data_IF_928011046031
#
_entry.id   IF_928011046031
#
_cell.length_a   1.000
_cell.length_b   1.000
_cell.length_c   1.000
_cell.angle_alpha   90.00
_cell.angle_beta   90.00
_cell.angle_gamma   90.00
#
_symmetry.space_group_name_H-M   'P 1'
#
loop_
_entity.id
_entity.type
_entity.pdbx_description
1 polymer ?
#
# COMPACT_ATOMS: atom_id res chain seq x y z
N UNK A 1 16.27 -5.35 -23.59
CA UNK A 1 15.00 -6.17 -23.53
C UNK A 1 15.50 -7.19 -22.44
N UNK A 2 15.03 -7.33 -21.25
CA UNK A 2 14.93 -8.03 -19.88
C UNK A 2 13.83 -8.91 -20.37
N UNK A 3 14.57 -10.21 -20.80
CA UNK A 3 13.74 -11.51 -21.18
C UNK A 3 12.85 -12.09 -19.63
N UNK A 4 12.06 -10.87 -18.99
CA UNK A 4 11.88 -11.88 -17.71
C UNK A 4 10.85 -13.25 -18.44
N UNK A 5 11.47 -13.85 -18.08
CA UNK A 5 10.58 -15.77 -17.87
C UNK A 5 9.45 -15.57 -17.69
N UNK A 6 8.12 -15.82 -18.53
CA UNK A 6 6.99 -15.39 -18.11
C UNK A 6 6.33 -16.42 -16.91
N UNK A 7 7.64 -16.79 -16.05
CA UNK A 7 6.40 -17.40 -14.94
C UNK A 7 5.36 -16.40 -14.37
N UNK A 8 4.33 -16.32 -14.29
CA UNK A 8 3.36 -15.80 -13.80
C UNK A 8 3.86 -15.16 -12.02
N UNK A 9 4.00 -14.14 -12.01
CA UNK A 9 3.94 -13.51 -10.61
C UNK A 9 2.60 -12.84 -10.30
N UNK A 10 2.58 -12.20 -8.71
CA UNK A 10 1.90 -11.09 -9.04
C UNK A 10 3.12 -10.23 -7.68
N UNK A 11 2.68 -8.80 -7.50
CA UNK A 11 2.87 -8.20 -6.88
C UNK A 11 2.05 -7.30 -5.61
N UNK A 12 2.23 -7.50 -4.67
CA UNK A 12 1.82 -6.58 -3.65
C UNK A 12 2.40 -5.54 -2.91
N UNK A 13 1.77 -4.91 -3.41
CA UNK A 13 2.29 -3.17 -2.24
C UNK A 13 1.51 -2.62 -0.94
N UNK A 14 2.17 -3.48 -0.26
CA UNK A 14 1.90 -3.63 1.22
C UNK A 14 1.91 -1.81 1.84
N UNK A 15 1.26 -1.75 2.43
CA UNK A 15 1.32 -0.47 3.50
C UNK A 15 -0.09 -0.27 4.08
N UNK A 16 0.24 0.34 5.41
CA UNK A 16 -0.99 1.03 6.05
C UNK A 16 -1.68 2.07 5.52
N UNK A 17 -1.32 2.74 4.29
CA UNK A 17 -2.29 3.63 3.80
C UNK A 17 -3.07 4.84 4.80
N UNK A 18 -2.78 5.12 6.07
CA UNK A 18 -3.06 6.47 6.99
C UNK A 18 -3.12 7.64 6.81
N UNK A 19 -3.40 8.36 5.41
CA UNK A 19 -3.87 8.06 4.01
C UNK A 19 -2.86 7.63 3.34
N UNK A 20 -3.07 7.19 2.01
CA UNK A 20 -2.63 6.79 0.93
C UNK A 20 -2.20 8.12 0.18
N UNK A 21 -1.11 8.95 -0.27
CA UNK A 21 -0.33 10.29 -0.72
C UNK A 21 0.08 10.30 -1.83
N UNK A 22 0.22 11.26 -3.02
CA UNK A 22 0.84 11.26 -3.82
C UNK A 22 1.99 10.59 -4.28
N UNK A 23 2.71 10.25 -3.02
CA UNK A 23 4.02 9.61 -3.05
C UNK A 23 3.78 8.02 -3.01
N UNK A 24 3.10 7.72 -2.34
CA UNK A 24 2.49 6.04 -2.33
C UNK A 24 2.24 5.85 -3.99
N UNK A 25 1.02 6.87 -4.16
CA UNK A 25 0.64 6.20 -6.10
C UNK A 25 2.04 6.56 -6.85
N UNK A 26 3.08 7.54 -6.60
CA UNK A 26 3.93 6.92 -7.27
C UNK A 26 5.03 5.96 -7.83
N UNK A 27 5.10 5.60 -6.52
CA UNK A 27 5.64 4.23 -5.99
C UNK A 27 4.45 3.01 -6.47
N UNK A 28 3.33 3.25 -6.42
CA UNK A 28 2.80 2.00 -6.95
C UNK A 28 2.52 2.45 -8.78
N UNK A 29 2.65 3.52 -9.28
CA UNK A 29 2.76 3.45 -10.78
C UNK A 29 4.11 3.03 -11.47
N UNK A 30 5.29 3.22 -10.71
CA UNK A 30 6.58 2.50 -10.79
C UNK A 30 6.75 0.98 -10.86
N UNK A 31 5.62 0.79 -9.72
CA UNK A 31 5.79 -0.99 -10.04
C UNK A 31 4.68 -1.50 -11.02
N UNK A 32 3.75 -0.93 -11.41
CA UNK A 32 3.14 -1.19 -12.75
C UNK A 32 4.09 -1.11 -14.16
N UNK A 33 5.01 0.26 -14.02
CA UNK A 33 5.59 0.22 -15.04
C UNK A 33 6.78 -0.95 -15.23
N UNK A 34 7.18 -1.23 -14.36
CA UNK A 34 8.13 -2.37 -13.93
C UNK A 34 7.40 -3.51 -14.33
N UNK A 35 6.36 -4.17 -13.66
CA UNK A 35 5.75 -5.42 -13.39
C UNK A 35 4.43 -5.83 -14.14
N UNK A 36 4.20 -4.98 -14.79
CA UNK A 36 2.16 -4.95 -15.73
C UNK A 36 1.76 -4.81 -14.40
N UNK A 37 0.75 -3.61 -15.05
CA UNK A 37 -0.18 -3.19 -14.39
C UNK A 37 -1.59 -4.29 -13.76
N UNK A 38 -0.92 -5.01 -14.35
CA UNK A 38 -2.47 -6.59 -14.31
C UNK A 38 -1.60 -7.26 -13.41
N UNK A 39 -0.52 -7.04 -12.94
CA UNK A 39 0.39 -8.36 -11.44
C UNK A 39 0.80 -7.10 -10.73
N UNK A 40 0.10 -6.25 -9.99
CA UNK A 40 0.17 -5.28 -8.99
C UNK A 40 -0.85 -4.69 -8.51
N UNK A 41 -1.06 -5.15 -7.51
CA UNK A 41 -1.79 -4.95 -6.55
C UNK A 41 -1.57 -4.21 -4.92
N UNK A 42 -2.35 -3.48 -4.67
CA UNK A 42 -2.05 -2.85 -3.08
C UNK A 42 -2.59 -4.05 -2.11
N UNK A 43 -1.99 -3.92 -0.75
CA UNK A 43 -2.09 -4.85 0.17
C UNK A 43 -2.28 -4.00 1.27
N UNK A 44 -3.58 -3.89 1.48
CA UNK A 44 -3.94 -3.10 3.28
C UNK A 44 -5.04 -3.71 3.92
N UNK A 45 -4.67 -3.30 4.91
CA UNK A 45 -6.17 -4.33 6.21
C UNK A 45 -6.48 -3.12 7.17
N UNK A 46 -7.45 -3.24 7.49
CA UNK A 46 -7.99 -2.54 8.87
C UNK A 46 -8.22 -3.93 9.99
N UNK A 47 -7.07 -4.13 10.40
CA UNK A 47 -6.71 -5.20 11.26
C UNK A 47 -6.94 -5.16 13.10
N UNK A 48 -7.46 -6.08 13.51
CA UNK A 48 -8.34 -6.31 14.89
C UNK A 48 -7.32 -5.10 15.63
N UNK A 49 -6.15 -4.86 16.05
CA UNK A 49 -5.43 -3.45 16.60
C UNK A 49 -6.17 -2.35 16.17
N UNK A 50 -6.50 -2.16 15.22
CA UNK A 50 -7.12 -0.41 14.41
C UNK A 50 -8.59 -0.24 14.67
N UNK A 51 -9.16 -2.00 15.06
CA UNK A 51 -10.62 -2.20 15.15
C UNK A 51 -10.54 -2.11 16.80
N UNK A 52 -10.18 -1.93 17.64
CA UNK A 52 -10.25 -2.41 19.09
C UNK A 52 -9.49 -0.43 19.51
N UNK A 53 -8.83 -0.12 18.79
CA UNK A 53 -8.71 1.28 19.00
C UNK A 53 -9.65 1.71 18.85
N UNK A 54 -10.13 1.74 17.63
CA UNK A 54 -11.92 2.39 17.05
C UNK A 54 -12.78 2.37 18.35
N UNK A 55 -13.02 1.17 19.07
CA UNK A 55 -14.02 0.70 19.45
C UNK A 55 -13.93 1.32 21.08
N UNK A 56 -12.24 2.01 21.36
CA UNK A 56 -12.09 2.90 22.40
C UNK A 56 -12.13 4.41 22.13
N UNK A 57 -12.63 4.81 20.85
CA UNK A 57 -12.18 6.02 20.30
C UNK A 57 -11.29 6.69 19.47
N UNK A 58 -9.85 5.74 19.94
CA UNK A 58 -8.53 6.23 19.82
C UNK A 58 -8.75 6.07 17.96
N UNK A 59 -8.40 7.03 17.43
CA UNK A 59 -8.04 6.92 15.98
C UNK A 59 -6.21 7.79 15.44
N UNK A 60 -5.95 7.61 16.91
CA UNK A 60 -4.61 8.50 16.75
C UNK A 60 -3.59 7.64 15.59
N UNK A 61 -3.54 6.06 15.37
CA UNK A 61 -2.40 5.66 14.66
C UNK A 61 -3.31 5.43 13.46
N UNK A 62 -3.85 5.20 13.48
CA UNK A 62 -5.20 4.21 12.19
C UNK A 62 -6.80 4.79 11.93
N UNK A 63 -6.45 5.82 11.44
CA UNK A 63 -7.76 6.40 11.31
C UNK A 63 -8.95 6.38 10.73
N UNK A 64 -8.41 5.60 9.32
CA UNK A 64 -8.72 5.76 8.39
C UNK A 64 -9.48 3.59 8.09
N UNK A 65 -10.77 2.98 7.83
CA UNK A 65 -10.69 2.05 7.76
C UNK A 65 -10.70 1.77 6.46
N UNK A 66 -10.92 -0.08 5.97
CA UNK A 66 -10.35 -0.53 4.73
C UNK A 66 -11.11 0.14 3.48
N UNK A 67 -12.36 0.40 4.27
CA UNK A 67 -13.75 0.76 3.15
C UNK A 67 -13.00 2.40 2.86
N UNK A 68 -12.72 3.08 3.94
CA UNK A 68 -12.66 4.54 3.64
C UNK A 68 -11.31 4.75 2.62
N UNK A 69 -9.99 4.05 3.46
CA UNK A 69 -8.75 4.10 2.22
C UNK A 69 -9.43 3.23 1.18
N UNK A 70 -10.15 2.33 0.94
CA UNK A 70 -10.38 2.61 -0.47
C UNK A 70 -11.43 3.19 -1.53
N UNK A 71 -12.11 3.66 -0.98
CA UNK A 71 -12.74 5.29 -1.71
C UNK A 71 -11.33 6.42 -1.71
N UNK A 72 -10.73 6.50 -1.07
CA UNK A 72 -9.64 7.71 -0.56
C UNK A 72 -8.77 7.18 -2.18
N UNK A 73 -8.14 6.15 -2.17
CA UNK A 73 -7.39 5.52 -3.14
C UNK A 73 -8.01 5.57 -4.80
N UNK A 74 -9.72 4.94 -4.52
CA UNK A 74 -10.21 5.03 -6.03
C UNK A 74 -10.29 6.61 -6.47
N UNK A 75 -11.24 7.49 -5.20
CA UNK A 75 -11.13 8.60 -6.00
C UNK A 75 -10.14 9.71 -6.39
N UNK A 76 -8.75 9.13 -5.42
CA UNK A 76 -8.49 10.04 -5.76
C UNK A 76 -6.75 10.24 -6.56
N UNK A 77 -7.10 8.82 -6.85
CA UNK A 77 -5.91 8.10 -7.59
C UNK A 77 -6.36 7.10 -8.83
N UNK A 78 -7.73 7.28 -8.82
CA UNK A 78 -7.96 6.26 -9.93
C UNK A 78 -7.52 5.17 -10.39
N UNK A 79 -7.28 4.52 -9.02
CA UNK A 79 -6.83 3.15 -8.71
C UNK A 79 -8.12 1.93 -8.85
N UNK A 80 -8.10 0.94 -9.81
CA UNK A 80 -9.03 -0.22 -10.08
C UNK A 80 -9.43 -0.29 -8.38
N UNK A 81 -10.74 -0.52 -8.53
CA UNK A 81 -10.98 -1.00 -6.98
C UNK A 81 -10.76 -2.76 -7.03
N UNK A 82 -10.63 -3.78 -7.85
CA UNK A 82 -10.09 -4.94 -8.30
C UNK A 82 -9.01 -4.95 -7.71
N UNK A 83 -7.70 -3.79 -7.79
CA UNK A 83 -6.51 -3.79 -7.69
C UNK A 83 -6.32 -3.56 -5.99
N UNK A 84 -7.21 -3.22 -4.83
CA UNK A 84 -7.34 -2.48 -3.86
C UNK A 84 -8.01 -3.43 -2.48
N UNK A 85 -6.83 -4.23 -2.27
CA UNK A 85 -7.06 -5.80 -1.72
C UNK A 85 -7.23 -5.47 -0.07
N UNK A 86 -8.42 -5.80 0.46
CA UNK A 86 -8.02 -6.13 2.03
C UNK A 86 -7.12 -7.15 2.32
N UNK A 87 -6.35 -7.44 2.70
CA UNK A 87 -5.20 -8.28 2.97
C UNK A 87 -4.37 -8.09 3.46
N UNK A 88 -3.44 -9.66 4.53
CA UNK A 88 -2.39 -8.35 5.20
C UNK A 88 -0.92 -8.00 4.25
N UNK A 89 -0.60 -6.83 4.72
CA UNK A 89 0.60 -6.38 3.78
C UNK A 89 1.85 -7.17 3.41
N UNK A 90 1.85 -8.20 4.60
CA UNK A 90 3.29 -8.62 4.69
C UNK A 90 2.79 -10.50 4.55
N UNK A 91 2.01 -10.68 4.30
CA UNK A 91 0.88 -12.08 4.36
C UNK A 91 -0.47 -12.01 3.43
N UNK A 92 -0.29 -11.69 2.18
CA UNK A 92 -1.03 -11.24 1.09
C UNK A 92 -2.02 -13.13 1.09
N UNK A 93 -3.26 -12.74 0.86
CA UNK A 93 -3.64 -14.05 0.21
C UNK A 93 -4.20 -13.96 -1.17
N UNK A 94 -2.85 -14.48 -2.02
CA UNK A 94 -3.16 -14.38 -3.28
C UNK A 94 -4.14 -14.77 -4.30
N UNK A 95 -4.61 -15.32 -3.32
CA UNK A 95 -6.76 -15.75 -4.00
C UNK A 95 -7.24 -14.54 -3.86
N UNK A 96 -7.24 -13.77 -3.47
CA UNK A 96 -8.00 -12.34 -3.24
C UNK A 96 -7.64 -11.60 -4.97
N UNK A 97 -6.38 -11.81 -5.17
CA UNK A 97 -5.97 -11.15 -6.51
C UNK A 97 -5.84 -12.36 -7.55
N UNK A 98 -6.80 -13.34 -7.56
CA UNK A 98 -7.24 -14.62 -8.59
C UNK A 98 -5.90 -14.90 -9.14
N UNK A 99 -4.94 -15.38 -8.16
CA UNK A 99 -3.65 -16.08 -8.51
C UNK A 99 -3.48 -17.78 -7.51
N UNK A 100 -2.74 -18.44 -8.18
CA UNK A 100 -2.93 -19.92 -7.58
C UNK A 100 -1.60 -19.79 -7.06
N UNK A 101 -0.98 -19.87 -5.67
CA UNK A 101 -0.07 -19.80 -5.14
C UNK A 101 1.22 -21.10 -6.02
N UNK A 102 0.42 -22.10 -5.81
CA UNK A 102 1.53 -23.44 -6.51
C UNK A 102 1.69 -22.98 -7.88
N UNK A 103 1.55 -21.90 -9.10
CA UNK A 103 2.17 -21.79 -10.17
C UNK A 103 2.88 -20.30 -10.41
N UNK A 104 2.50 -19.46 -8.79
CA UNK A 104 2.71 -17.93 -9.27
C UNK A 104 3.69 -17.38 -7.92
N UNK A 105 4.79 -16.82 -8.04
CA UNK A 105 5.69 -16.46 -7.30
C UNK A 105 5.00 -14.70 -6.84
N UNK A 106 5.48 -14.83 -5.73
CA UNK A 106 4.78 -13.57 -4.77
C UNK A 106 6.17 -12.43 -4.72
N UNK A 107 5.69 -11.54 -5.08
CA UNK A 107 6.74 -10.38 -4.68
C UNK A 107 6.45 -9.53 -3.82
N UNK A 108 6.50 -8.76 -2.31
CA UNK A 108 5.97 -7.97 -1.37
C UNK A 108 7.10 -6.68 -1.80
N UNK A 109 6.34 -5.79 -2.03
CA UNK A 109 7.05 -4.75 -2.46
C UNK A 109 6.58 -3.01 -1.27
N UNK A 110 7.58 -2.80 -0.86
CA UNK A 110 7.34 -1.63 -0.27
C UNK A 110 8.08 -0.25 -0.42
N UNK A 111 8.21 0.83 0.17
CA UNK A 111 8.74 1.90 -0.07
C UNK A 111 10.10 1.51 1.07
N UNK A 112 11.19 1.99 0.71
CA UNK A 112 12.39 2.39 1.22
C UNK A 112 12.29 2.90 3.27
N UNK A 113 11.28 3.78 3.03
CA UNK A 113 10.57 4.07 4.79
C UNK A 113 10.10 2.48 4.90
N UNK A 114 9.76 1.78 4.74
CA UNK A 114 9.71 0.76 5.56
C UNK A 114 10.46 -0.42 5.63
N UNK A 115 11.79 -0.21 4.78
CA UNK A 115 12.91 -1.38 5.23
C UNK A 115 13.18 -1.48 6.40
N UNK A 116 13.52 -3.54 6.44
CA UNK A 116 13.24 -4.27 7.40
C UNK A 116 12.25 -4.36 8.32
N UNK A 117 11.18 -4.23 7.86
CA UNK A 117 10.12 -4.92 8.30
C UNK A 117 9.82 -6.08 7.56
N UNK A 118 10.63 -6.26 6.75
CA UNK A 118 10.93 -8.25 6.36
C UNK A 118 12.10 -8.07 6.20
N UNK A 119 12.34 -9.38 6.83
CA UNK A 119 14.25 -9.52 6.48
C UNK A 119 14.35 -10.72 5.49
N UNK A 120 15.28 -10.48 4.96
CA UNK A 120 15.29 -11.66 3.92
C UNK A 120 15.86 -13.23 4.88
N UNK A 121 15.71 -14.40 4.20
CA UNK A 121 15.62 -15.35 5.02
C UNK A 121 15.57 -16.31 3.96
N UNK A 122 15.76 -17.80 4.54
CA UNK A 122 15.66 -18.96 3.64
C UNK A 122 14.45 -19.36 2.89
N UNK A 123 13.14 -18.77 3.04
CA UNK A 123 11.48 -18.80 2.57
C UNK A 123 11.66 -17.27 1.77
N UNK A 124 12.37 -16.17 1.86
CA UNK A 124 11.95 -15.01 1.83
C UNK A 124 13.32 -14.26 0.94
N UNK A 125 13.20 -13.68 0.19
CA UNK A 125 14.91 -13.61 -0.71
C UNK A 125 14.61 -11.94 -1.01
N UNK A 126 15.37 -11.13 -1.34
CA UNK A 126 15.51 -9.78 -2.26
C UNK A 126 15.17 -10.14 -3.78
N UNK A 127 14.53 -9.16 -4.63
CA UNK A 127 14.21 -8.89 -5.17
C UNK A 127 15.39 -8.83 -6.43
N UNK A 128 15.95 -9.41 -7.34
CA UNK A 128 17.19 -8.81 -7.70
C UNK A 128 16.58 -9.34 -9.68
N UNK A 129 17.42 -7.98 -10.23
CA UNK A 129 16.45 -7.89 -11.61
C UNK A 129 17.41 -9.30 -12.07
N UNK A 130 16.96 -10.14 -13.14
CA UNK A 130 17.20 -11.49 -13.34
C UNK A 130 16.90 -12.70 -12.75
N UNK A 131 16.47 -12.63 -11.44
CA UNK A 131 16.24 -13.45 -10.49
C UNK A 131 15.13 -14.66 -11.31
N UNK A 132 15.67 -15.90 -11.31
CA UNK A 132 14.30 -17.01 -11.73
C UNK A 132 13.63 -17.16 -10.41
N UNK A 133 11.98 -16.10 -10.91
CA UNK A 133 11.30 -16.83 -9.84
C UNK A 133 10.60 -17.86 -9.88
N UNK A 134 10.35 -18.55 -8.26
CA UNK A 134 9.78 -19.54 -8.16
C UNK A 134 8.30 -18.93 -7.63
N UNK A 135 7.45 -20.56 -7.57
CA UNK A 135 5.68 -20.36 -6.86
C UNK A 135 5.81 -20.02 -5.63
N UNK A 136 5.36 -19.56 -4.99
CA UNK A 136 4.84 -19.13 -3.31
C UNK A 136 5.21 -20.39 -2.95
N UNK A 137 4.06 -21.38 -3.29
CA UNK A 137 4.10 -22.52 -2.70
C UNK A 137 5.07 -23.20 -2.53
N UNK A 138 5.79 -23.41 -1.09
CA UNK A 138 7.10 -24.50 -0.87
C UNK A 138 6.10 -25.73 -0.26
N UNK A 139 5.52 -25.81 0.75
CA UNK A 139 4.79 -26.82 1.37
C UNK A 139 3.68 -26.17 2.36
N UNK A 140 2.81 -26.62 2.99
CA UNK A 140 1.74 -25.85 3.75
C UNK A 140 2.09 -25.41 5.03
N UNK A 141 3.57 -25.65 5.31
CA UNK A 141 4.01 -24.27 6.37
C UNK A 141 5.12 -23.04 5.82
N UNK A 142 5.66 -23.44 4.57
CA UNK A 142 6.20 -22.76 4.20
C UNK A 142 6.04 -21.89 2.94
N UNK A 143 5.84 -20.59 2.69
CA UNK A 143 5.90 -19.92 1.42
C UNK A 143 6.98 -18.95 1.03
N UNK A 144 7.26 -18.58 -0.21
CA UNK A 144 8.63 -18.55 -0.75
C UNK A 144 7.96 -17.08 -1.28
N UNK A 145 8.53 -15.73 -0.81
CA UNK A 145 8.57 -14.36 -1.34
C UNK A 145 9.64 -13.55 -2.33
N UNK A 146 9.41 -12.54 -2.51
CA UNK A 146 10.70 -11.95 -2.77
C UNK A 146 10.20 -10.49 -2.59
N UNK A 147 11.35 -9.64 -2.19
CA UNK A 147 11.15 -8.49 -1.27
C UNK A 147 11.79 -7.42 -2.38
N UNK A 148 10.65 -6.44 -3.07
CA UNK A 148 11.42 -5.38 -3.77
C UNK A 148 10.67 -4.31 -2.78
N UNK A 149 12.25 -3.55 -2.76
CA UNK A 149 11.95 -1.85 -1.94
C UNK A 149 11.98 -0.98 -2.96
N UNK A 150 11.17 0.08 -3.53
CA UNK A 150 10.75 1.17 -4.18
C UNK A 150 11.41 2.26 -3.72
N UNK A 151 12.05 2.65 -4.28
CA UNK A 151 12.45 4.35 -3.53
C UNK A 151 11.45 5.25 -3.59
N UNK A 152 11.36 6.10 -2.71
CA UNK A 152 10.42 7.16 -2.71
C UNK A 152 10.62 8.27 -3.39
N UNK A 153 9.84 8.76 -3.72
CA UNK A 153 10.16 10.23 -4.64
C UNK A 153 10.28 11.35 -3.64
N UNK A 154 8.80 11.29 -2.81
CA UNK A 154 8.97 12.38 -1.78
C UNK A 154 9.40 11.82 -0.66
N UNK A 155 10.86 12.54 -0.23
CA UNK A 155 10.93 11.77 1.39
C UNK A 155 10.60 13.13 2.31
N UNK A 156 9.79 14.18 2.37
CA UNK A 156 9.19 14.44 3.08
C UNK A 156 7.69 14.21 3.39
N UNK A 157 7.03 13.59 2.39
CA UNK A 157 5.85 12.89 2.63
C UNK A 157 5.55 11.59 2.96
N UNK A 158 4.33 11.76 4.38
CA UNK A 158 4.40 10.39 5.20
C UNK A 158 2.72 11.07 5.78
N UNK A 159 2.23 10.11 5.56
CA UNK A 159 0.85 9.93 6.17
C UNK A 159 0.72 10.65 7.87
N UNK A 160 1.74 10.75 8.40
CA UNK A 160 2.02 11.11 9.79
C UNK A 160 1.95 12.87 9.57
N UNK A 161 2.57 13.36 8.81
CA UNK A 161 2.99 14.32 8.52
C UNK A 161 1.77 15.20 8.15
N UNK A 162 1.11 14.27 7.01
CA UNK A 162 -0.85 15.09 6.64
C UNK A 162 -1.22 14.90 7.85
N UNK A 163 -1.55 14.07 8.53
CA UNK A 163 -2.15 13.87 9.67
C UNK A 163 -1.96 14.88 10.70
N UNK A 164 -0.54 15.67 11.22
CA UNK A 164 -0.57 15.97 12.23
C UNK A 164 -1.07 17.52 11.26
N UNK A 165 -0.26 17.83 10.21
CA UNK A 165 -0.98 19.00 9.29
C UNK A 165 -2.20 19.40 9.69
N UNK A 166 -2.88 18.26 9.03
CA UNK A 166 -4.70 18.92 8.95
C UNK A 166 -4.82 19.33 10.87
N UNK A 167 -4.76 18.76 11.24
CA UNK A 167 -5.07 18.57 12.68
C UNK A 167 -4.33 20.12 13.49
N UNK A 168 -3.30 20.60 13.02
CA UNK A 168 -2.79 21.52 14.09
C UNK A 168 -2.65 22.90 13.02
N UNK A 169 -3.25 22.78 11.52
CA UNK A 169 -3.52 24.16 10.94
C UNK A 169 -4.70 25.14 11.37
N UNK A 170 -4.78 26.37 11.51
CA UNK A 170 -5.55 27.01 11.82
C UNK A 170 -6.66 27.36 11.02
N UNK A 171 -6.70 27.32 9.70
CA UNK A 171 -7.16 28.05 8.77
C UNK A 171 -8.12 26.72 7.67
N UNK A 172 -8.65 27.30 7.39
CA UNK A 172 -9.40 25.59 6.76
C UNK A 172 -8.76 26.26 4.95
N UNK A 173 -8.31 27.13 4.22
CA UNK A 173 -7.37 27.77 3.52
C UNK A 173 -6.06 26.85 3.62
N UNK A 174 -5.49 26.84 4.60
CA UNK A 174 -4.31 26.04 5.15
C UNK A 174 -4.33 24.91 4.54
N UNK A 175 -5.08 24.10 5.33
CA UNK A 175 -5.95 22.25 5.23
C UNK A 175 -6.23 22.38 3.94
N UNK A 176 -7.03 23.21 3.22
CA UNK A 176 -7.35 22.52 1.83
C UNK A 176 -5.57 22.46 0.73
N UNK A 177 -4.92 23.68 1.24
CA UNK A 177 -3.69 23.34 0.38
C UNK A 177 -2.59 22.64 0.76
N UNK A 178 -2.86 22.36 2.14
CA UNK A 178 -1.89 20.57 2.62
C UNK A 178 -2.70 19.76 1.49
N UNK A 179 -3.84 19.62 1.11
CA UNK A 179 -4.64 17.89 1.30
C UNK A 179 -3.99 18.54 -0.28
N UNK A 180 -4.40 19.25 -0.93
CA UNK A 180 -3.76 19.80 -2.48
C UNK A 180 -2.15 19.02 -2.79
N UNK A 181 -1.45 19.46 -1.86
CA UNK A 181 -0.25 19.24 -2.07
C UNK A 181 0.22 17.48 -1.83
N UNK A 182 -0.79 17.22 -0.98
CA UNK A 182 -0.35 15.70 -0.80
C UNK A 182 -1.18 14.72 -1.38
N UNK A 183 -2.35 15.37 -2.33
CA UNK A 183 -2.64 14.05 -3.26
C UNK A 183 -3.09 14.93 -4.29
N UNK A 184 -2.51 15.91 -4.63
CA UNK A 184 -2.27 16.65 -6.51
C UNK A 184 -3.59 17.08 -6.95
N UNK A 185 -4.93 17.09 -6.28
CA UNK A 185 -5.69 17.32 -6.85
C UNK A 185 -6.41 18.20 -5.32
N UNK A 186 -7.62 18.69 -5.27
CA UNK A 186 -8.60 18.88 -4.79
C UNK A 186 -9.69 17.71 -4.56
N UNK A 187 -10.23 17.72 -3.81
CA UNK A 187 -11.56 16.86 -3.73
C UNK A 187 -12.49 17.00 -2.35
N UNK A 188 -13.73 17.63 -2.48
CA UNK A 188 -14.45 18.49 -1.35
C UNK A 188 -14.73 16.81 -0.81
N UNK A 189 -15.63 15.91 -1.32
CA UNK A 189 -15.76 14.63 -0.36
C UNK A 189 -15.06 14.29 0.66
N UNK A 190 -13.59 13.76 -0.30
CA UNK A 190 -12.16 13.44 0.50
C UNK A 190 -12.15 14.16 1.20
N UNK A 191 -12.17 15.34 1.28
CA UNK A 191 -11.35 16.25 2.25
C UNK A 191 -12.19 16.13 3.57
N UNK A 192 -13.53 16.13 3.11
CA UNK A 192 -14.40 15.98 4.29
C UNK A 192 -14.49 15.28 5.79
N UNK A 193 -14.39 14.15 4.14
CA UNK A 193 -14.40 12.42 5.31
C UNK A 193 -12.92 12.73 6.02
N UNK A 194 -11.84 12.67 5.07
CA UNK A 194 -10.52 12.94 6.29
C UNK A 194 -10.40 13.94 7.35
N UNK A 195 -11.37 15.03 7.20
CA UNK A 195 -11.01 15.77 7.89
C UNK A 195 -12.31 15.64 9.05
N UNK A 196 -13.42 14.86 8.91
CA UNK A 196 -14.01 14.57 10.21
C UNK A 196 -13.25 13.54 11.02
N UNK A 197 -12.74 12.38 10.25
CA UNK A 197 -11.48 11.57 11.14
C UNK A 197 -10.57 12.05 12.26
N UNK A 198 -10.19 12.70 11.65
CA UNK A 198 -9.36 12.91 12.34
C UNK A 198 -9.21 14.25 13.19
N UNK A 199 -10.54 14.83 13.51
CA UNK A 199 -11.60 15.51 14.30
C UNK A 199 -12.18 15.10 15.32
N UNK A 200 -12.45 13.93 15.08
CA UNK A 200 -13.45 12.78 16.36
C UNK A 200 -12.73 12.33 17.07
#
# INVERSE_FOLDING_TARGET
MDTICRGEYVVFYGGRFQPMHKGHFGLFQKLQGKFGSENVFIATTFGKKAQAAHDENDYSADPFTFEEKHCIMHTMFNISEDQIINTQPYRPDMRLAKRNRELTALILAFSDKDEGRLRPGRVIQNYEMGIKLEPNYINDKEHRAYIYTGLSEFEDMSGTTFRNGMQTLGTEEAKKELFTHFFGKFNDGIYNLINERLNA
#
